data_IF_096336469890
#
_entry.id   IF_096336469890
#
_cell.length_a   1.000
_cell.length_b   1.000
_cell.length_c   1.000
_cell.angle_alpha   90.00
_cell.angle_beta   90.00
_cell.angle_gamma   90.00
#
_symmetry.space_group_name_H-M   'P 1'
#
loop_
_entity.id
_entity.type
_entity.pdbx_description
1 polymer ?
#
# COMPACT_ATOMS: atom_id res chain seq x y z
N UNK A 1 -14.53 4.96 12.74
CA UNK A 1 -15.01 5.24 11.32
C UNK A 1 -15.96 5.16 10.93
N UNK A 2 -16.44 5.27 10.03
CA UNK A 2 -17.79 5.00 9.32
C UNK A 2 -17.61 3.67 8.60
N UNK A 3 -18.74 2.93 8.64
CA UNK A 3 -18.61 1.48 7.64
C UNK A 3 -18.87 1.67 6.28
N UNK A 4 -19.25 2.74 5.61
CA UNK A 4 -19.20 2.74 4.32
C UNK A 4 -18.04 3.12 3.50
N UNK A 5 -16.82 2.97 4.23
CA UNK A 5 -15.13 2.61 3.12
C UNK A 5 -15.13 0.85 3.56
N UNK A 6 -15.64 0.21 4.17
CA UNK A 6 -14.92 -0.98 3.79
C UNK A 6 -15.80 -1.51 2.62
N UNK A 7 -14.43 -2.06 1.36
CA UNK A 7 -14.83 -2.87 0.63
C UNK A 7 -14.76 -4.36 0.51
N UNK A 8 -15.94 -4.95 0.69
CA UNK A 8 -15.33 -5.97 0.30
C UNK A 8 -15.18 -6.77 -1.22
N UNK A 9 -13.73 -7.51 -1.67
CA UNK A 9 -13.96 -7.61 -2.83
C UNK A 9 -12.63 -8.55 -3.13
N UNK A 10 -12.63 -9.55 -3.84
CA UNK A 10 -11.96 -10.59 -4.94
C UNK A 10 -10.44 -9.88 -5.24
N UNK A 11 -11.00 -9.35 -6.36
CA UNK A 11 -10.08 -8.15 -7.49
C UNK A 11 -10.06 -7.08 -6.78
N UNK A 12 -9.19 -6.68 -6.67
CA UNK A 12 -8.20 -5.09 -5.67
C UNK A 12 -8.07 -3.91 -6.84
N UNK A 13 -8.64 -4.84 -8.25
CA UNK A 13 -8.47 -3.81 -9.77
C UNK A 13 -9.63 -2.75 -9.71
N UNK A 14 -10.83 -3.26 -8.83
CA UNK A 14 -11.91 -2.33 -8.77
C UNK A 14 -11.55 -1.00 -8.20
N UNK A 15 -10.48 -1.06 -7.44
CA UNK A 15 -10.61 -0.31 -5.77
C UNK A 15 -9.49 0.97 -6.69
N UNK A 16 -10.77 2.58 -6.88
CA UNK A 16 -9.83 3.86 -7.46
C UNK A 16 -9.69 4.48 -6.06
N UNK A 17 -7.93 4.02 -5.78
CA UNK A 17 -7.20 5.10 -5.16
C UNK A 17 -6.16 5.32 -5.19
N UNK A 18 -5.14 6.24 -4.53
CA UNK A 18 -3.80 6.63 -5.07
C UNK A 18 -3.15 5.74 -3.99
N UNK A 19 -3.29 5.27 -3.21
CA UNK A 19 -2.19 4.29 -2.58
C UNK A 19 -3.05 2.72 -2.14
N UNK A 20 -2.16 2.15 -2.53
CA UNK A 20 -2.73 0.72 -1.83
C UNK A 20 -1.46 0.34 -0.90
N UNK A 21 -1.54 -0.26 0.62
CA UNK A 21 -0.59 -0.64 1.63
C UNK A 21 -0.95 -2.06 1.52
N UNK A 22 0.10 -3.15 0.68
CA UNK A 22 -0.63 -4.57 0.78
C UNK A 22 0.34 -5.31 0.87
N UNK A 23 0.62 -6.60 1.38
CA UNK A 23 1.78 -7.31 1.91
C UNK A 23 1.71 -8.93 0.65
N UNK A 24 0.53 -8.46 -0.30
CA UNK A 24 0.76 -9.55 -1.02
C UNK A 24 0.94 -8.93 -2.89
N UNK A 25 2.11 -9.07 -3.41
CA UNK A 25 3.20 -8.55 -4.56
C UNK A 25 1.18 -8.46 -5.79
N UNK A 26 1.28 -10.21 -5.91
CA UNK A 26 0.51 -10.19 -7.20
C UNK A 26 -1.23 -8.91 -7.31
N UNK A 27 -1.17 -8.36 -5.69
CA UNK A 27 -2.05 -7.42 -5.71
C UNK A 27 -2.44 -6.23 -6.54
N UNK A 28 -0.86 -6.13 -6.77
CA UNK A 28 -0.20 -4.50 -7.28
C UNK A 28 -0.42 -4.58 -8.95
N UNK A 29 -0.40 -5.82 -9.78
CA UNK A 29 0.14 -5.55 -10.83
C UNK A 29 -1.55 -5.10 -11.61
N UNK A 30 -2.58 -5.13 -11.29
CA UNK A 30 -3.93 -4.57 -11.56
C UNK A 30 -4.34 -3.30 -10.85
N UNK A 31 -3.18 -2.75 -9.73
CA UNK A 31 -4.06 -1.67 -9.36
C UNK A 31 -3.55 -0.36 -9.97
N UNK A 32 -4.18 0.70 -10.35
CA UNK A 32 -4.20 1.61 -10.90
C UNK A 32 -3.41 2.64 -10.41
N UNK A 33 -3.47 2.81 -9.06
CA UNK A 33 -2.12 3.71 -8.18
C UNK A 33 -1.38 3.19 -7.65
N UNK A 34 -0.72 4.08 -6.91
CA UNK A 34 0.82 2.96 -5.64
C UNK A 34 0.66 2.18 -5.20
N UNK A 35 0.81 1.04 -5.71
CA UNK A 35 1.32 0.08 -4.69
C UNK A 35 2.34 0.16 -3.32
N UNK A 36 2.06 0.37 -2.32
CA UNK A 36 3.35 0.21 -1.15
C UNK A 36 3.48 -1.65 -0.61
N UNK A 37 4.19 -1.77 -0.88
CA UNK A 37 4.68 -3.54 -0.10
C UNK A 37 4.53 -3.12 1.08
N UNK A 38 4.20 -3.87 1.90
CA UNK A 38 3.96 -4.43 3.37
C UNK A 38 5.26 -5.42 3.48
N UNK A 39 6.01 -5.32 4.69
CA UNK A 39 6.81 -6.56 4.53
C UNK A 39 6.10 -7.20 5.24
N UNK A 40 6.49 -8.86 4.84
CA UNK A 40 5.99 -10.41 5.41
C UNK A 40 6.76 -11.09 4.95
N UNK A 41 7.05 -11.84 5.48
CA UNK A 41 8.05 -12.94 5.31
C UNK A 41 8.16 -14.08 4.27
N UNK A 42 7.17 -13.82 3.45
CA UNK A 42 7.39 -14.77 2.84
C UNK A 42 7.00 -13.40 1.31
N UNK A 43 7.73 -12.24 1.15
CA UNK A 43 7.69 -10.99 0.55
C UNK A 43 9.35 -10.84 0.68
N UNK A 44 10.06 -10.77 1.48
CA UNK A 44 11.40 -10.91 1.91
C UNK A 44 12.37 -10.61 0.78
N UNK A 45 12.41 -11.28 -0.40
CA UNK A 45 13.20 -11.08 -1.23
C UNK A 45 12.61 -10.68 -2.66
N UNK A 46 11.19 -9.66 -2.38
CA UNK A 46 10.68 -9.08 -3.58
C UNK A 46 11.28 -7.43 -3.52
N UNK A 47 12.04 -6.89 -4.53
CA UNK A 47 12.62 -5.70 -4.46
C UNK A 47 11.83 -4.45 -5.75
N UNK A 48 10.85 -5.49 -6.65
CA UNK A 48 10.22 -4.83 -7.45
C UNK A 48 9.06 -3.41 -7.43
N UNK A 49 8.61 -2.92 -5.63
CA UNK A 49 8.29 -2.26 -4.91
C UNK A 49 8.39 -1.68 -4.24
N UNK A 50 7.59 -0.29 -3.96
CA UNK A 50 7.94 0.47 -2.52
C UNK A 50 7.31 -0.54 -1.81
N UNK A 51 8.67 -0.26 -0.68
CA UNK A 51 8.50 -1.01 0.42
C UNK A 51 8.58 -0.18 1.46
N UNK A 52 7.37 -0.55 2.54
CA UNK A 52 7.60 -0.04 4.17
C UNK A 52 7.94 -1.43 5.04
N UNK A 53 8.52 -1.22 6.62
CA UNK A 53 8.32 -2.78 7.04
C UNK A 53 8.10 -2.57 8.22
N UNK A 54 7.32 -1.57 8.44
CA UNK A 54 6.41 -1.44 9.73
C UNK A 54 5.73 -0.59 9.29
N UNK A 55 4.78 -0.17 10.87
CA UNK A 55 4.03 0.93 10.38
C UNK A 55 4.90 2.65 11.04
N UNK A 56 6.07 2.67 11.22
CA UNK A 56 6.68 3.63 11.45
C UNK A 56 6.93 4.22 10.17
N UNK A 57 7.50 3.54 9.31
CA UNK A 57 7.92 3.52 7.88
C UNK A 57 6.50 3.96 7.05
N UNK A 58 5.66 3.31 7.19
CA UNK A 58 4.02 3.97 6.74
C UNK A 58 3.86 5.65 6.91
N UNK A 59 4.72 5.67 8.38
CA UNK A 59 4.25 7.12 8.75
C UNK A 59 5.01 8.39 8.58
N UNK A 60 6.49 7.80 8.34
CA UNK A 60 7.76 8.55 7.62
C UNK A 60 7.55 8.76 5.83
N UNK A 61 7.12 7.78 5.24
CA UNK A 61 6.65 7.83 3.43
C UNK A 61 5.43 8.65 3.51
N UNK A 62 4.49 8.93 4.63
CA UNK A 62 3.19 9.93 3.94
C UNK A 62 3.93 11.62 4.73
N UNK A 63 4.78 11.99 5.59
CA UNK A 63 4.65 12.88 6.67
C UNK A 63 6.02 13.42 5.94
N UNK A 64 6.98 13.01 5.67
CA UNK A 64 8.32 13.66 5.84
C UNK A 64 8.42 14.99 4.73
N UNK A 65 7.04 14.47 3.89
CA UNK A 65 7.63 15.96 2.61
C UNK A 65 6.88 17.21 3.57
N UNK A 66 6.53 17.42 4.59
CA UNK A 66 5.48 18.92 5.10
C UNK A 66 6.37 19.79 5.90
N UNK A 67 7.73 19.77 5.24
CA UNK A 67 8.51 20.75 5.38
C UNK A 67 8.57 21.59 3.86
N UNK A 68 7.36 22.70 3.98
CA UNK A 68 7.51 23.80 2.89
C UNK A 68 6.31 23.91 2.02
N UNK A 69 4.73 24.30 2.71
CA UNK A 69 4.36 25.29 2.21
C UNK A 69 3.00 25.32 3.15
#
# INVERSE_FOLDING_TARGET
MPDTHFVFCGDKSIIQADYLIDDTVNRFQRFVGQGILFTAQYNIHETGYVRVHNWQDVWRFFIQDGSGD
#
